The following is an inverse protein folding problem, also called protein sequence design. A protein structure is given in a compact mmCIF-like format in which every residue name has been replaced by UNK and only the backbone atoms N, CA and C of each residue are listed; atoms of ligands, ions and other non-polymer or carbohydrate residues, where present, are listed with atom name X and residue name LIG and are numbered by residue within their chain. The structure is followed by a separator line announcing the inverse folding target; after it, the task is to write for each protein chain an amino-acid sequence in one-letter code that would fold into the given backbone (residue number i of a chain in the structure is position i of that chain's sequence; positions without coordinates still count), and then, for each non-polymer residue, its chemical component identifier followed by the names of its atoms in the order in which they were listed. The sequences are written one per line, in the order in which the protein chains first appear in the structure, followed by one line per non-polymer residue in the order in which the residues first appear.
data_IF_361806596954
#
_entry.id   IF_361806596954
#
_cell.length_a   1.000
_cell.length_b   1.000
_cell.length_c   1.000
_cell.angle_alpha   90.00
_cell.angle_beta   90.00
_cell.angle_gamma   90.00
#
_symmetry.space_group_name_H-M   'P 1'
#
loop_
_entity.id
_entity.type
_entity.pdbx_description
1 polymer ?
#
# COMPACT_ATOMS: atom_id res chain seq x y z
N UNK A 1 -14.20 -29.37 -14.14
CA UNK A 1 -12.99 -28.53 -14.28
C UNK A 1 -12.66 -27.81 -13.51
N UNK A 2 -12.08 -27.89 -12.62
CA UNK A 2 -12.12 -27.24 -11.65
C UNK A 2 -11.38 -25.66 -11.58
N UNK A 3 -11.38 -25.03 -11.89
CA UNK A 3 -10.29 -23.47 -12.40
C UNK A 3 -9.89 -23.22 -11.37
N UNK A 4 -7.99 -23.53 -10.83
CA UNK A 4 -7.78 -22.95 -9.74
C UNK A 4 -7.52 -21.41 -10.41
N UNK A 5 -8.46 -20.61 -9.48
CA UNK A 5 -8.70 -19.38 -10.05
C UNK A 5 -7.06 -18.65 -9.63
N UNK A 6 -5.89 -18.33 -10.50
CA UNK A 6 -4.66 -17.72 -10.68
C UNK A 6 -5.07 -16.56 -9.61
N UNK A 7 -3.78 -15.71 -9.57
CA UNK A 7 -3.67 -14.63 -8.40
C UNK A 7 -3.32 -14.27 -9.78
N UNK A 8 -4.74 -12.88 -10.07
CA UNK A 8 -5.11 -11.71 -11.44
C UNK A 8 -3.68 -10.84 -10.95
N UNK A 9 -3.43 -10.24 -10.09
CA UNK A 9 -2.34 -9.70 -9.66
C UNK A 9 -1.26 -10.09 -10.01
N UNK A 10 -0.55 -10.92 -9.45
CA UNK A 10 0.27 -11.74 -9.81
C UNK A 10 0.64 -11.52 -11.40
N UNK A 11 0.04 -11.93 -12.08
CA UNK A 11 0.32 -11.61 -13.92
C UNK A 11 -0.07 -10.35 -14.30
N UNK A 12 -0.50 -9.66 -13.62
CA UNK A 12 -0.53 -8.04 -14.61
C UNK A 12 0.73 -7.43 -14.50
N UNK A 13 0.66 -6.97 -15.40
CA UNK A 13 1.91 -5.81 -15.74
C UNK A 13 2.04 -4.50 -14.77
N UNK A 14 3.31 -4.18 -14.16
CA UNK A 14 3.73 -2.70 -14.10
C UNK A 14 4.03 -2.21 -15.57
N UNK A 15 4.02 -0.68 -15.46
CA UNK A 15 4.16 -0.01 -16.26
C UNK A 15 5.34 0.07 -17.48
N UNK A 16 6.43 -0.59 -16.87
CA UNK A 16 7.33 -1.00 -17.92
C UNK A 16 7.32 -2.78 -18.33
N UNK A 17 6.40 -3.11 -18.36
CA UNK A 17 6.02 -4.17 -18.62
C UNK A 17 6.42 -5.48 -17.75
N UNK A 18 7.04 -5.15 -16.78
CA UNK A 18 7.24 -6.40 -15.75
C UNK A 18 6.19 -7.24 -14.92
N UNK A 19 5.88 -8.10 -15.07
CA UNK A 19 5.21 -8.92 -14.65
C UNK A 19 5.30 -8.47 -12.95
N UNK A 20 3.94 -8.34 -11.94
CA UNK A 20 4.05 -7.88 -10.69
C UNK A 20 5.00 -8.77 -9.61
N UNK A 21 4.57 -10.27 -10.14
CA UNK A 21 5.25 -11.07 -9.54
C UNK A 21 6.75 -10.89 -9.30
N UNK A 22 7.27 -10.91 -10.75
CA UNK A 22 8.30 -11.04 -10.80
C UNK A 22 8.82 -9.69 -9.95
N UNK A 23 8.48 -8.68 -10.03
CA UNK A 23 9.10 -7.13 -9.41
C UNK A 23 8.97 -7.55 -7.74
N UNK A 24 8.09 -8.30 -7.35
CA UNK A 24 7.77 -8.80 -5.87
C UNK A 24 8.98 -9.75 -5.38
N UNK A 25 8.89 -10.82 -6.05
CA UNK A 25 10.36 -11.75 -5.95
C UNK A 25 11.21 -11.60 -5.98
N UNK A 26 12.09 -10.80 -6.86
CA UNK A 26 13.81 -10.55 -7.08
C UNK A 26 14.01 -9.45 -6.38
N UNK A 27 13.13 -8.60 -5.37
CA UNK A 27 13.43 -7.51 -4.56
C UNK A 27 14.53 -6.54 -5.08
N UNK A 28 14.46 -6.44 -6.75
CA UNK A 28 15.34 -5.73 -7.34
C UNK A 28 15.72 -4.30 -7.28
N UNK A 29 16.26 -4.04 -6.31
CA UNK A 29 16.64 -2.23 -6.58
C UNK A 29 17.57 -1.81 -7.15
N UNK A 30 17.14 -1.98 -8.63
CA UNK A 30 17.68 -1.74 -9.82
C UNK A 30 17.60 -0.36 -9.46
N UNK A 31 18.86 0.66 -10.13
CA UNK A 31 19.19 1.82 -10.48
C UNK A 31 17.86 2.54 -11.59
N UNK A 32 16.38 2.42 -11.76
CA UNK A 32 15.86 2.86 -12.65
C UNK A 32 15.76 4.38 -12.67
N UNK A 33 15.70 5.01 -13.48
CA UNK A 33 14.33 6.26 -13.62
C UNK A 33 13.07 5.43 -13.18
N UNK A 34 12.28 7.10 -12.86
CA UNK A 34 11.13 6.99 -12.47
C UNK A 34 10.31 5.90 -13.54
N UNK A 35 8.98 5.00 -13.33
CA UNK A 35 8.62 4.71 -14.72
C UNK A 35 7.50 5.80 -14.82
N UNK A 36 7.35 5.93 -16.45
CA UNK A 36 6.48 6.59 -16.87
C UNK A 36 5.01 5.91 -17.19
N UNK A 37 4.48 6.68 -16.25
CA UNK A 37 2.70 6.26 -16.69
C UNK A 37 2.13 7.39 -17.23
N UNK A 38 1.62 6.77 -18.87
CA UNK A 38 1.01 7.94 -19.59
C UNK A 38 -0.50 8.01 -19.33
N UNK A 39 -1.02 8.89 -19.29
CA UNK A 39 -2.52 9.51 -19.28
C UNK A 39 -3.03 10.16 -20.50
N UNK A 40 -4.54 10.33 -20.43
CA UNK A 40 -4.82 11.29 -20.61
C UNK A 40 -6.43 11.72 -20.74
N UNK A 41 -7.21 12.69 -20.11
CA UNK A 41 -8.40 13.06 -20.37
C UNK A 41 -9.51 12.79 -22.05
N UNK A 42 -10.40 11.72 -21.80
CA UNK A 42 -11.43 11.93 -22.38
C UNK A 42 -12.29 13.33 -22.67
N UNK A 43 -12.06 14.04 -23.59
CA UNK A 43 -12.69 15.16 -24.02
C UNK A 43 -14.19 15.84 -23.09
N UNK A 44 -14.99 14.53 -22.68
CA UNK A 44 -15.96 14.77 -21.68
C UNK A 44 -15.66 15.08 -20.73
N UNK A 45 -14.58 14.61 -19.80
CA UNK A 45 -13.94 14.85 -18.56
C UNK A 45 -14.13 15.99 -18.10
N UNK A 46 -15.14 16.51 -16.93
CA UNK A 46 -15.43 18.24 -17.07
C UNK A 46 -13.82 18.34 -15.99
N UNK A 47 -13.88 19.29 -15.86
CA UNK A 47 -12.77 20.39 -15.17
C UNK A 47 -12.55 20.12 -13.38
N UNK A 48 -13.86 19.69 -12.85
CA UNK A 48 -13.38 19.49 -11.24
C UNK A 48 -13.12 18.09 -11.28
N UNK A 49 -13.48 16.90 -12.16
CA UNK A 49 -12.82 15.78 -12.17
C UNK A 49 -10.73 16.02 -12.45
N UNK A 50 -10.70 16.40 -13.59
CA UNK A 50 -9.81 16.66 -13.68
C UNK A 50 -8.33 17.41 -12.84
N UNK A 51 -9.22 17.99 -12.03
CA UNK A 51 -8.67 18.48 -10.79
C UNK A 51 -8.38 17.29 -9.63
N UNK A 52 -9.16 16.60 -9.52
CA UNK A 52 -9.40 15.76 -8.54
C UNK A 52 -8.50 14.25 -9.30
N UNK A 53 -8.47 14.41 -10.34
CA UNK A 53 -7.29 13.17 -10.81
C UNK A 53 -5.73 13.80 -10.65
N UNK A 54 -5.33 14.97 -10.76
CA UNK A 54 -4.42 15.99 -10.97
C UNK A 54 -4.11 15.98 -9.39
N UNK A 55 -4.91 16.06 -8.44
CA UNK A 55 -4.34 16.10 -7.08
C UNK A 55 -4.15 14.52 -6.50
N UNK A 56 -5.15 13.73 -6.95
CA UNK A 56 -4.15 12.40 -6.70
C UNK A 56 -3.15 11.81 -7.21
N UNK A 57 -2.55 12.36 -8.39
CA UNK A 57 -1.68 12.00 -9.15
C UNK A 57 -0.39 12.40 -8.34
N UNK A 58 -0.37 13.79 -7.91
CA UNK A 58 0.52 14.78 -6.48
C UNK A 58 0.16 13.67 -5.51
N UNK A 59 -0.27 13.10 -4.86
CA UNK A 59 -0.31 12.13 -3.90
C UNK A 59 0.68 11.10 -3.92
N UNK A 60 0.44 10.25 -4.89
CA UNK A 60 1.12 9.23 -5.60
C UNK A 60 2.47 9.46 -5.92
N UNK A 61 2.58 10.32 -6.56
CA UNK A 61 4.31 10.76 -6.95
C UNK A 61 4.69 10.95 -5.87
N UNK A 62 3.98 12.41 -4.61
CA UNK A 62 4.72 12.09 -3.27
C UNK A 62 4.95 11.10 -2.93
N UNK A 63 3.95 9.99 -2.61
CA UNK A 63 4.30 8.95 -2.02
C UNK A 63 5.19 7.94 -2.07
N UNK A 64 5.28 7.57 -3.29
CA UNK A 64 5.95 6.66 -4.06
C UNK A 64 7.29 7.75 -5.93
N UNK A 65 8.25 7.90 -5.34
CA UNK A 65 8.83 9.13 -6.50
C UNK A 65 9.41 8.00 -7.52
N UNK A 66 8.75 6.77 -7.14
CA UNK A 66 9.35 5.73 -8.51
C UNK A 66 8.33 5.85 -9.11
N UNK A 67 7.29 6.76 -9.22
CA UNK A 67 5.82 6.53 -10.38
C UNK A 67 6.63 8.19 -10.95
N UNK A 68 5.77 8.45 -11.94
CA UNK A 68 6.29 9.80 -13.12
C UNK A 68 4.52 9.59 -14.10
N UNK A 69 3.33 10.34 -13.76
CA UNK A 69 2.57 10.61 -14.26
C UNK A 69 2.87 11.40 -15.62
N UNK A 70 2.45 11.01 -17.00
CA UNK A 70 2.82 12.40 -17.96
C UNK A 70 1.58 12.09 -18.71
N UNK A 71 1.09 13.83 -18.86
CA UNK A 71 -0.16 13.90 -20.20
C UNK A 71 0.66 13.42 -21.32
N UNK A 72 -0.40 12.46 -22.17
CA UNK A 72 0.32 11.61 -23.43
C UNK A 72 -1.05 11.31 -23.85
N UNK A 73 -1.85 11.92 -25.06
CA UNK A 73 -2.86 11.28 -26.01
C UNK A 73 -2.40 10.15 -26.97
N UNK A 74 -1.01 10.53 -27.37
CA UNK A 74 -0.58 9.95 -28.70
C UNK A 74 0.61 8.45 -28.04
N UNK A 75 1.03 8.20 -26.82
CA UNK A 75 1.46 7.11 -25.80
C UNK A 75 1.16 5.98 -26.27
N UNK A 76 1.90 4.52 -26.83
CA UNK A 76 1.11 3.44 -27.57
C UNK A 76 0.48 3.12 -25.81
N UNK A 77 0.87 2.88 -24.77
CA UNK A 77 0.36 2.76 -23.59
C UNK A 77 -0.23 3.64 -22.78
N UNK A 78 -1.30 4.09 -22.67
CA UNK A 78 -1.56 4.87 -21.62
C UNK A 78 -3.01 4.90 -21.23
N UNK A 79 -3.24 5.91 -19.98
CA UNK A 79 -4.51 5.43 -19.45
C UNK A 79 -6.03 6.64 -20.23
N UNK A 80 -6.45 6.48 -20.62
CA UNK A 80 -7.90 7.31 -20.82
C UNK A 80 -8.56 7.32 -19.71
N UNK A 81 -8.93 8.50 -19.07
CA UNK A 81 -9.57 9.24 -18.19
C UNK A 81 -10.95 9.58 -18.33
N UNK A 82 -12.01 8.97 -17.83
CA UNK A 82 -13.48 9.59 -18.69
C UNK A 82 -14.71 9.41 -17.48
N UNK A 83 -15.38 9.88 -17.95
CA UNK A 83 -16.73 9.98 -16.78
C UNK A 83 -17.36 9.27 -17.70
N UNK A 84 -17.93 8.18 -15.87
CA UNK A 84 -19.19 6.86 -16.35
C UNK A 84 -19.87 7.18 -15.32
N UNK A 85 -20.96 5.74 -15.50
CA UNK A 85 -21.31 5.57 -14.45
C UNK A 85 -21.42 4.70 -12.90
N UNK A 86 -19.93 4.09 -13.05
CA UNK A 86 -19.36 3.42 -12.07
C UNK A 86 -17.98 3.95 -12.06
N UNK A 87 -17.02 3.32 -11.28
CA UNK A 87 -16.09 3.90 -11.12
C UNK A 87 -14.63 2.25 -11.04
N UNK A 88 -14.43 2.05 -11.90
CA UNK A 88 -13.08 0.60 -12.26
C UNK A 88 -12.06 1.00 -12.91
N UNK A 89 -10.81 0.43 -12.81
CA UNK A 89 -9.35 0.34 -13.86
C UNK A 89 -9.38 -1.07 -13.61
N UNK A 90 -8.55 -1.26 -14.76
CA UNK A 90 -7.89 -2.76 -15.09
C UNK A 90 -6.58 -2.87 -13.62
N UNK A 91 -6.18 -4.08 -13.43
CA UNK A 91 -5.34 -4.11 -12.57
C UNK A 91 -3.76 -4.83 -13.21
N UNK A 92 -3.12 -3.12 -13.15
CA UNK A 92 -1.54 -3.04 -13.88
C UNK A 92 -1.91 -2.93 -15.06
N UNK A 93 -1.16 -2.46 -16.64
CA UNK A 93 -1.14 -2.31 -17.22
C UNK A 93 -1.14 -3.29 -18.13
N UNK A 94 -2.25 -3.16 -19.27
CA UNK A 94 -2.84 -3.88 -19.99
C UNK A 94 -2.41 -3.97 -21.70
N UNK A 95 -1.59 -3.26 -21.95
CA UNK A 95 -0.80 -2.55 -23.39
C UNK A 95 -1.74 -1.79 -24.10
N UNK A 96 -1.55 -1.16 -24.79
CA UNK A 96 -2.34 0.06 -25.48
C UNK A 96 -3.16 0.85 -24.92
N UNK A 97 -4.04 1.59 -25.21
CA UNK A 97 -4.82 2.22 -24.65
C UNK A 97 -5.73 1.62 -23.56
N UNK A 98 -5.96 2.43 -22.50
CA UNK A 98 -6.66 1.15 -20.91
C UNK A 98 -7.71 2.36 -20.81
N UNK A 99 -8.83 2.22 -20.32
CA UNK A 99 -9.66 2.97 -19.84
C UNK A 99 -9.96 3.24 -18.13
N UNK A 100 -9.73 4.19 -17.52
CA UNK A 100 -10.07 4.57 -16.09
C UNK A 100 -11.93 5.36 -16.10
N UNK A 101 -12.36 4.73 -15.37
CA UNK A 101 -14.01 5.00 -15.30
C UNK A 101 -14.16 6.19 -14.09
N UNK A 102 -14.69 6.77 -14.12
CA UNK A 102 -14.72 7.92 -12.62
C UNK A 102 -16.01 7.45 -12.81
N UNK A 103 -16.42 7.29 -11.92
CA UNK A 103 -18.13 7.35 -11.30
C UNK A 103 -18.97 8.69 -10.23
N UNK A 104 -17.33 8.49 -9.43
CA UNK A 104 -17.36 9.73 -8.48
C UNK A 104 -16.47 10.43 -8.41
N UNK A 105 -16.46 11.80 -8.08
CA UNK A 105 -15.42 12.97 -8.43
C UNK A 105 -14.91 13.03 -6.54
N UNK A 106 -14.40 12.39 -6.24
CA UNK A 106 -13.73 12.25 -5.06
C UNK A 106 -12.34 12.19 -5.31
N UNK A 107 -11.25 12.72 -4.17
CA UNK A 107 -9.60 12.55 -4.69
C UNK A 107 -9.90 11.02 -4.37
N UNK A 108 -10.27 10.53 -3.14
CA UNK A 108 -10.03 9.27 -2.67
C UNK A 108 -10.62 8.02 -3.80
N UNK A 109 -11.78 7.76 -4.61
CA UNK A 109 -12.26 7.60 -5.66
C UNK A 109 -10.89 7.09 -6.46
N UNK A 110 -10.37 8.18 -7.00
CA UNK A 110 -9.22 8.43 -8.03
C UNK A 110 -8.33 7.82 -7.65
N UNK A 111 -7.86 7.63 -5.96
CA UNK A 111 -6.68 6.98 -5.87
C UNK A 111 -7.01 5.86 -5.68
N UNK A 112 -8.06 5.15 -5.73
CA UNK A 112 -8.29 3.99 -5.67
C UNK A 112 -8.40 3.37 -6.97
N UNK A 113 -9.04 3.85 -8.09
CA UNK A 113 -9.08 3.77 -9.55
C UNK A 113 -7.04 3.80 -9.84
N UNK A 114 -7.07 4.73 -9.64
CA UNK A 114 -5.17 4.72 -9.98
C UNK A 114 -4.39 3.86 -9.06
N UNK A 115 -4.39 3.35 -8.25
CA UNK A 115 -3.98 2.17 -7.66
C UNK A 115 -3.85 0.65 -8.25
N UNK A 116 -5.43 0.93 -8.38
CA UNK A 116 -5.71 -0.57 -9.51
C UNK A 116 -5.04 -0.77 -10.99
N UNK A 117 -5.14 0.47 -11.76
CA UNK A 117 -3.63 0.96 -12.78
C UNK A 117 -2.54 0.56 -12.90
N UNK A 118 -2.27 1.01 -11.06
CA UNK A 118 -0.56 0.40 -10.97
C UNK A 118 -0.73 -0.63 -10.62
N UNK A 119 -1.51 -1.48 -10.20
CA UNK A 119 -0.88 -3.36 -10.01
C UNK A 119 -1.81 -3.54 -9.02
N UNK A 120 -2.53 -2.96 -7.93
CA UNK A 120 -3.13 -3.07 -6.63
C UNK A 120 -4.35 -3.96 -6.87
N UNK A 121 -4.73 -5.07 -6.36
CA UNK A 121 -6.13 -5.32 -5.70
C UNK A 121 -6.90 -5.01 -4.97
N UNK A 122 -7.84 -5.18 -4.63
CA UNK A 122 -8.12 -4.99 -2.99
C UNK A 122 -7.73 -5.87 -2.23
N UNK A 123 -7.68 -5.28 -0.78
CA UNK A 123 -6.87 -5.28 0.21
C UNK A 123 -7.03 -6.82 0.85
N UNK A 124 -8.65 -6.95 0.80
CA UNK A 124 -9.61 -8.35 1.13
C UNK A 124 -9.53 -8.79 0.14
N UNK A 125 -8.80 -8.91 -0.95
CA UNK A 125 -8.58 -9.82 -1.87
C UNK A 125 -7.13 -10.33 -1.92
N UNK A 126 -6.35 -10.54 -0.69
CA UNK A 126 -4.95 -10.56 -0.85
C UNK A 126 -5.06 -12.41 -0.67
N UNK A 127 -4.06 -13.19 -0.57
CA UNK A 127 -4.33 -14.58 -0.27
C UNK A 127 -4.12 -14.85 1.04
N UNK A 128 -3.33 -14.42 1.40
CA UNK A 128 -3.43 -13.75 2.81
C UNK A 128 -4.63 -13.48 4.11
N UNK A 129 -5.79 -13.09 3.29
CA UNK A 129 -6.55 -11.74 3.92
C UNK A 129 -7.18 -12.81 5.14
N UNK A 130 -7.85 -14.42 4.83
CA UNK A 130 -8.06 -14.84 5.98
C UNK A 130 -7.46 -15.03 7.33
N UNK A 131 -6.53 -14.64 7.45
CA UNK A 131 -5.51 -14.30 8.52
C UNK A 131 -6.39 -12.95 9.43
N UNK A 132 -6.58 -12.10 8.78
CA UNK A 132 -6.85 -10.76 9.23
C UNK A 132 -8.59 -10.43 8.97
N UNK A 133 -9.55 -11.17 8.07
CA UNK A 133 -11.09 -10.69 7.46
C UNK A 133 -11.47 -11.93 7.55
N UNK A 134 -12.79 -11.88 7.55
CA UNK A 134 -13.84 -13.15 7.24
C UNK A 134 -14.59 -12.24 6.45
N UNK A 135 -14.58 -13.07 5.07
CA UNK A 135 -15.77 -12.25 4.15
C UNK A 135 -16.74 -13.20 4.16
N UNK A 136 -18.28 -12.46 4.51
CA UNK A 136 -19.38 -13.34 4.69
C UNK A 136 -20.00 -13.28 2.98
N UNK A 137 -19.84 -12.62 2.39
CA UNK A 137 -20.34 -13.03 0.76
C UNK A 137 -20.03 -13.80 -0.30
N UNK A 138 -21.03 -14.76 -0.24
CA UNK A 138 -20.01 -15.23 -1.31
C UNK A 138 -20.48 -14.85 -3.25
N UNK A 139 -20.33 -13.47 -3.37
CA UNK A 139 -20.06 -12.93 -5.11
C UNK A 139 -18.79 -12.83 -5.37
N UNK A 140 -18.57 -14.46 -5.84
CA UNK A 140 -17.20 -14.72 -6.24
C UNK A 140 -16.20 -13.46 -7.08
N UNK A 141 -17.34 -12.76 -8.16
CA UNK A 141 -16.46 -11.82 -8.36
C UNK A 141 -15.80 -10.47 -7.32
N UNK A 142 -16.34 -10.67 -6.50
CA UNK A 142 -16.01 -9.18 -5.48
C UNK A 142 -15.05 -9.52 -4.24
N UNK A 143 -15.28 -11.07 -3.95
CA UNK A 143 -14.34 -11.48 -2.76
C UNK A 143 -13.49 -12.62 -2.80
N UNK A 144 -13.32 -13.43 -4.32
CA UNK A 144 -12.12 -14.13 -4.85
C UNK A 144 -10.66 -13.28 -4.35
N UNK A 145 -10.02 -14.47 -3.79
CA UNK A 145 -8.60 -14.24 -3.91
C UNK A 145 -7.73 -13.77 -5.43
N UNK A 146 -7.90 -12.79 -5.63
CA UNK A 146 -7.04 -12.02 -6.79
C UNK A 146 -5.70 -11.34 -6.37
N UNK A 147 -5.34 -10.65 -5.01
CA UNK A 147 -4.64 -10.16 -4.79
C UNK A 147 -2.87 -10.71 -4.14
N UNK A 148 -1.58 -10.33 -4.22
CA UNK A 148 -0.78 -10.65 -3.53
C UNK A 148 -0.34 -10.01 -2.23
N UNK A 149 0.01 -10.76 -1.30
CA UNK A 149 0.79 -9.90 0.24
C UNK A 149 1.67 -9.23 -0.44
N UNK A 150 1.64 -7.77 -0.63
CA UNK A 150 2.70 -6.76 -0.33
C UNK A 150 3.03 -6.22 0.61
N UNK A 151 3.72 -6.13 1.41
CA UNK A 151 2.93 -6.08 2.78
C UNK A 151 2.90 -6.14 4.20
N UNK A 152 2.49 -5.82 4.58
CA UNK A 152 1.40 -5.96 6.17
C UNK A 152 0.05 -5.50 5.50
N UNK A 153 -0.98 -6.69 6.16
CA UNK A 153 -2.43 -6.36 5.78
C UNK A 153 -2.73 -4.86 6.56
N UNK A 154 -3.14 -4.20 5.85
CA UNK A 154 -3.66 -2.77 5.92
C UNK A 154 -5.19 -2.66 5.81
N UNK A 155 -5.84 -2.55 7.08
CA UNK A 155 -7.64 -2.60 7.24
C UNK A 155 -7.41 -1.07 6.97
N UNK A 156 -6.49 0.30 7.08
CA UNK A 156 -6.98 1.68 6.52
C UNK A 156 -6.77 1.55 4.96
N UNK A 157 -6.10 0.65 4.05
CA UNK A 157 -6.19 0.51 2.94
C UNK A 157 -6.78 1.54 2.55
N UNK A 158 -7.16 2.34 0.87
CA UNK A 158 -7.88 2.84 0.48
C UNK A 158 -8.41 1.57 -0.59
N UNK A 159 -7.75 0.54 -0.94
CA UNK A 159 -8.06 -0.77 -1.71
C UNK A 159 -9.10 -1.25 -0.84
N UNK A 160 -8.78 -1.61 0.59
CA UNK A 160 -9.63 -2.49 1.41
C UNK A 160 -11.29 -1.50 1.26
N UNK A 161 -12.17 -2.57 1.27
CA UNK A 161 -14.05 -2.79 1.31
C UNK A 161 -14.32 -2.43 2.70
N UNK A 162 -14.87 -0.93 2.35
CA UNK A 162 -16.03 -0.42 3.99
C UNK A 162 -16.12 -1.72 4.65
N UNK A 163 -16.37 -1.97 5.75
CA UNK A 163 -17.11 -2.94 6.80
C UNK A 163 -18.32 -3.14 6.65
N UNK A 164 -18.54 -1.56 6.81
CA UNK A 164 -20.16 -1.23 7.24
C UNK A 164 -20.94 -1.86 7.10
N UNK A 165 -21.01 -2.26 5.34
CA UNK A 165 -21.88 -3.01 5.09
C UNK A 165 -21.88 -4.75 5.54
N UNK A 166 -21.38 -5.12 6.73
CA UNK A 166 -21.41 -6.51 7.36
C UNK A 166 -20.94 -7.82 6.20
N UNK A 167 -20.51 -7.09 4.58
CA UNK A 167 -20.12 -8.10 4.22
C UNK A 167 -18.48 -9.07 4.50
N UNK A 168 -17.58 -7.91 5.13
CA UNK A 168 -16.79 -8.17 5.77
C UNK A 168 -16.29 -8.68 6.95
N UNK A 169 -16.04 -8.97 7.60
CA UNK A 169 -15.96 -9.12 9.35
C UNK A 169 -14.52 -8.60 9.35
N UNK A 170 -13.91 -7.44 9.88
CA UNK A 170 -12.61 -7.08 10.34
C UNK A 170 -12.64 -8.35 11.60
N UNK A 171 -11.59 -8.92 11.92
CA UNK A 171 -11.04 -10.06 13.03
C UNK A 171 -9.61 -8.76 13.42
N UNK A 172 -9.35 -7.74 13.19
CA UNK A 172 -8.81 -6.52 13.73
C UNK A 172 -9.88 -5.41 13.91
N UNK A 173 -9.83 -4.90 15.59
CA UNK A 173 -11.14 -4.43 16.10
C UNK A 173 -11.02 -2.88 15.86
N UNK A 174 -10.13 -2.34 15.16
CA UNK A 174 -9.85 -0.71 15.12
C UNK A 174 -9.41 -0.04 13.54
N UNK A 175 -9.70 -0.96 12.58
CA UNK A 175 -9.63 0.01 11.41
C UNK A 175 -11.08 0.03 10.60
N UNK A 176 -10.70 1.50 11.12
CA UNK A 176 -11.83 2.37 9.82
C UNK A 176 -11.11 2.06 8.55
N UNK A 177 -11.88 1.62 7.82
CA UNK A 177 -11.77 2.06 6.13
C UNK A 177 -11.99 3.93 6.04
N UNK A 178 -10.80 4.02 5.10
CA UNK A 178 -10.38 5.25 4.96
C UNK A 178 -10.25 5.54 3.27
N UNK A 179 -11.35 6.51 2.88
CA UNK A 179 -12.28 6.29 1.46
C UNK A 179 -11.48 7.73 0.63
N UNK A 180 -10.42 8.47 1.51
CA UNK A 180 -10.14 10.00 1.50
C UNK A 180 -8.52 10.13 1.00
N UNK A 181 -7.57 9.32 1.16
CA UNK A 181 -6.17 9.76 1.48
C UNK A 181 -5.39 8.25 1.62
N UNK A 182 -4.56 7.79 0.68
CA UNK A 182 -3.12 6.64 1.01
C UNK A 182 -3.00 6.34 2.20
N UNK A 183 -3.20 5.16 3.23
CA UNK A 183 -2.70 5.09 4.35
C UNK A 183 -1.22 4.72 3.94
N UNK A 184 -0.78 4.32 5.16
CA UNK A 184 0.71 4.06 5.23
C UNK A 184 1.41 2.95 4.66
N UNK A 185 0.43 1.74 4.67
CA UNK A 185 0.53 0.51 4.23
C UNK A 185 0.36 0.70 2.72
N UNK A 186 -0.62 1.44 2.31
CA UNK A 186 -0.65 1.94 0.48
C UNK A 186 0.75 2.39 -0.21
N UNK A 187 1.26 3.60 0.85
CA UNK A 187 2.69 4.09 0.28
C UNK A 187 3.66 2.81 0.48
N UNK A 188 3.86 2.22 1.37
CA UNK A 188 5.06 0.96 1.33
C UNK A 188 4.71 0.60 0.25
N UNK A 189 3.27 -0.29 0.04
CA UNK A 189 2.63 -1.38 -1.43
C UNK A 189 3.27 -0.33 -2.27
N UNK A 190 3.11 0.72 -2.85
CA UNK A 190 3.46 1.61 -3.97
C UNK A 190 4.97 1.29 -4.08
N UNK A 191 5.92 2.04 -3.06
CA UNK A 191 7.17 1.83 -2.98
C UNK A 191 7.97 0.35 -3.23
N UNK A 192 7.25 -0.83 -2.65
CA UNK A 192 7.87 -1.95 -3.00
C UNK A 192 7.57 -2.16 -4.51
N UNK A 193 6.79 -1.74 -5.14
CA UNK A 193 6.18 -2.25 -6.53
C UNK A 193 6.51 -1.39 -7.42
N UNK A 194 6.97 0.55 -7.00
CA UNK A 194 7.98 1.27 -7.88
C UNK A 194 8.39 1.90 -6.82
N UNK A 195 9.75 0.77 -6.37
CA UNK A 195 10.78 1.64 -5.99
C UNK A 195 11.64 2.69 -6.27
N UNK A 196 12.40 3.93 -5.41
CA UNK A 196 12.71 5.45 -5.63
C UNK A 196 13.62 5.06 -6.41
N UNK A 197 13.72 6.00 -7.25
CA UNK A 197 14.70 5.92 -8.65
C UNK A 197 16.07 6.77 -7.63
N UNK A 198 17.44 5.57 -7.29
CA UNK A 198 18.50 6.29 -6.68
C UNK A 198 19.13 7.40 -7.53
N UNK A 199 19.10 7.17 -8.89
CA UNK A 199 19.84 8.22 -9.39
C UNK A 199 20.16 10.11 -9.15
N UNK A 200 21.80 10.66 -9.57
CA UNK A 200 21.93 11.89 -9.27
C UNK A 200 21.93 12.25 -7.72
N UNK A 201 21.82 11.34 -6.53
CA UNK A 201 22.14 11.85 -5.17
C UNK A 201 20.97 12.84 -4.46
N UNK A 202 20.21 13.15 -5.17
CA UNK A 202 18.59 13.50 -4.49
C UNK A 202 17.83 12.83 -3.39
N UNK A 203 18.38 11.06 -3.27
CA UNK A 203 17.53 10.39 -2.44
C UNK A 203 18.66 9.71 -1.98
N UNK A 204 19.91 9.87 -0.82
CA UNK A 204 20.19 8.85 -0.58
C UNK A 204 20.27 8.68 0.76
N UNK A 205 19.36 7.30 1.16
CA UNK A 205 18.73 7.34 2.58
C UNK A 205 19.91 6.63 3.59
N UNK A 206 20.28 7.11 4.76
CA UNK A 206 21.38 6.35 5.81
C UNK A 206 20.44 5.59 6.61
N UNK A 207 21.32 4.57 6.65
CA UNK A 207 21.51 3.53 8.12
C UNK A 207 21.68 4.06 9.06
N UNK A 208 20.89 4.22 10.01
CA UNK A 208 20.32 4.37 11.43
C UNK A 208 20.74 2.62 12.25
N UNK A 209 21.11 2.87 13.82
CA UNK A 209 21.53 1.42 14.26
C UNK A 209 20.56 0.59 14.54
N UNK A 210 19.42 0.59 14.31
CA UNK A 210 18.13 0.05 13.96
C UNK A 210 18.17 -1.24 12.51
N UNK A 211 19.22 -0.89 12.56
CA UNK A 211 19.46 -1.34 10.71
C UNK A 211 18.13 -0.50 9.70
N UNK A 212 17.36 0.15 10.40
CA UNK A 212 16.32 1.22 8.98
C UNK A 212 16.77 1.62 8.81
N UNK A 213 16.44 2.64 7.36
CA UNK A 213 17.10 3.56 7.14
C UNK A 213 16.08 5.01 6.97
N UNK A 214 16.61 6.03 6.83
CA UNK A 214 16.59 7.06 7.11
C UNK A 214 16.93 8.69 5.65
N UNK A 215 15.68 9.42 5.53
CA UNK A 215 15.68 10.18 4.55
C UNK A 215 16.23 11.72 4.63
N UNK A 216 15.67 11.66 5.74
CA UNK A 216 15.31 13.59 6.59
C UNK A 216 14.60 14.07 5.48
N UNK A 217 13.59 13.19 4.45
CA UNK A 217 12.28 14.25 4.11
C UNK A 217 11.69 14.53 4.59
N UNK A 218 11.21 15.82 4.45
CA UNK A 218 10.30 16.96 5.73
C UNK A 218 8.58 16.27 4.72
N UNK A 219 7.89 16.78 5.41
CA UNK A 219 6.23 16.34 4.86
C UNK A 219 5.69 15.09 5.33
N UNK A 220 6.47 14.43 5.96
CA UNK A 220 5.70 13.17 6.82
C UNK A 220 4.35 13.62 7.82
N UNK A 221 3.41 13.45 6.61
CA UNK A 221 1.66 13.63 6.49
C UNK A 221 1.31 12.53 8.26
N UNK A 222 1.37 13.10 8.93
CA UNK A 222 1.24 12.15 10.30
C UNK A 222 0.28 12.89 11.20
N UNK A 223 -0.17 13.69 10.35
CA UNK A 223 -1.80 14.88 11.52
C UNK A 223 -2.45 13.88 12.05
N UNK A 224 -2.52 12.57 11.35
CA UNK A 224 -3.27 11.39 11.55
C UNK A 224 -2.84 9.86 11.81
N UNK A 225 -1.66 10.35 12.62
CA UNK A 225 -1.45 8.92 13.21
C UNK A 225 -2.42 8.93 14.70
N UNK A 226 -2.64 7.58 15.22
CA UNK A 226 -3.78 7.54 15.92
C UNK A 226 -3.60 7.48 17.41
N UNK A 227 -2.04 8.66 17.47
CA UNK A 227 -1.64 9.18 19.06
C UNK A 227 -0.61 10.26 17.95
N UNK A 228 -0.76 11.91 18.05
CA UNK A 228 -0.31 12.27 17.07
C UNK A 228 0.63 12.62 18.36
N UNK A 229 2.28 12.29 17.37
CA UNK A 229 3.43 11.98 18.66
C UNK A 229 3.75 13.16 19.08
N UNK A 230 3.98 13.37 19.89
CA UNK A 230 4.54 14.87 20.76
C UNK A 230 5.78 14.56 20.40
N UNK A 231 6.44 15.46 20.08
CA UNK A 231 7.95 15.63 19.88
C UNK A 231 8.49 14.73 18.29
N UNK A 232 7.76 14.83 17.63
CA UNK A 232 8.24 15.10 16.05
C UNK A 232 7.98 16.14 15.12
N UNK A 233 9.33 15.73 14.40
CA UNK A 233 9.80 16.96 13.75
C UNK A 233 9.37 17.31 12.18
N UNK A 234 8.60 16.27 12.19
CA UNK A 234 7.96 16.30 10.48
C UNK A 234 9.17 15.69 9.09
N UNK A 235 10.27 15.43 9.64
CA UNK A 235 11.04 14.84 8.92
C UNK A 235 10.96 13.19 9.03
N UNK A 236 11.69 12.33 8.22
CA UNK A 236 12.45 11.06 8.37
C UNK A 236 13.73 10.78 9.23
N UNK A 237 13.29 10.95 10.36
CA UNK A 237 14.48 10.25 11.54
C UNK A 237 15.60 10.79 10.77
N UNK A 238 16.90 9.99 11.92
CA UNK A 238 16.54 8.99 13.32
C UNK A 238 16.51 10.15 14.12
N UNK A 239 16.72 11.21 14.18
CA UNK A 239 16.75 11.91 15.46
C UNK A 239 15.08 12.05 15.91
N UNK A 240 14.59 13.04 15.24
CA UNK A 240 12.93 13.49 15.69
C UNK A 240 11.94 13.10 15.18
N UNK A 241 12.34 11.80 14.12
CA UNK A 241 11.22 11.58 12.96
C UNK A 241 10.93 10.34 12.95
N UNK A 242 9.51 9.19 12.63
CA UNK A 242 9.89 8.28 12.21
C UNK A 242 9.97 8.17 11.03
N UNK A 243 10.03 6.49 11.17
CA UNK A 243 10.56 5.45 9.29
C UNK A 243 9.40 5.98 8.58
N UNK A 244 9.94 6.91 7.37
CA UNK A 244 8.95 6.97 6.31
C UNK A 244 8.51 5.78 5.32
N UNK A 245 7.14 5.53 5.23
CA UNK A 245 7.42 4.80 3.78
C UNK A 245 8.31 4.05 2.79
N UNK A 246 8.63 5.27 2.28
CA UNK A 246 9.59 5.37 1.21
C UNK A 246 10.97 4.51 1.86
N UNK A 247 11.78 4.85 2.63
CA UNK A 247 12.47 4.25 3.67
C UNK A 247 12.67 2.88 3.86
N UNK A 248 11.56 2.45 4.21
CA UNK A 248 10.95 0.92 4.50
C UNK A 248 10.96 0.24 3.96
N UNK A 249 10.55 0.93 2.68
CA UNK A 249 11.15 -0.06 1.88
C UNK A 249 12.39 -0.33 1.10
N UNK A 250 13.17 0.67 1.47
CA UNK A 250 15.07 0.67 0.69
C UNK A 250 15.75 -0.66 1.74
N UNK A 251 16.28 -1.26 1.23
CA UNK A 251 16.90 -2.74 1.45
C UNK A 251 15.89 -3.56 1.46
N UNK A 252 14.30 -3.11 1.04
CA UNK A 252 13.68 -4.66 1.09
C UNK A 252 12.46 -4.76 2.42
N UNK A 253 11.19 -5.30 2.45
CA UNK A 253 11.00 -5.14 3.25
C UNK A 253 11.45 -6.96 4.03
N UNK A 254 11.72 -6.14 5.21
CA UNK A 254 12.20 -7.14 6.14
C UNK A 254 11.01 -8.19 6.63
N UNK A 255 11.40 -9.33 6.68
CA UNK A 255 10.27 -10.34 7.34
C UNK A 255 10.78 -11.15 7.70
N UNK A 256 10.72 -12.15 9.00
CA UNK A 256 10.98 -13.53 9.27
C UNK A 256 10.12 -14.61 10.14
N UNK A 257 10.33 -15.44 10.32
CA UNK A 257 9.25 -16.15 11.16
C UNK A 257 9.83 -16.19 12.97
N UNK A 258 8.88 -16.33 13.61
CA UNK A 258 8.90 -16.22 14.98
C UNK A 258 9.24 -18.21 15.48
N UNK A 259 9.36 -18.24 16.59
CA UNK A 259 9.48 -19.21 17.35
C UNK A 259 7.95 -20.18 17.17
N UNK A 260 6.28 -19.79 16.80
CA UNK A 260 5.38 -19.92 16.31
C UNK A 260 5.27 -20.19 15.14
N UNK A 261 6.39 -20.49 14.30
CA UNK A 261 5.97 -20.11 12.77
C UNK A 261 5.47 -19.22 12.18
N UNK A 262 5.02 -18.06 12.77
CA UNK A 262 4.60 -17.07 12.00
C UNK A 262 5.35 -16.13 11.49
N UNK A 263 4.92 -15.74 10.15
CA UNK A 263 5.69 -14.71 9.30
C UNK A 263 5.34 -13.37 10.66
N UNK A 264 6.49 -12.64 10.84
CA UNK A 264 6.56 -11.46 11.30
C UNK A 264 7.64 -10.28 10.24
N UNK A 265 6.72 -8.69 10.18
CA UNK A 265 7.11 -7.98 9.57
C UNK A 265 7.62 -6.64 10.24
N UNK A 266 9.10 -6.12 9.75
CA UNK A 266 9.55 -4.98 10.53
C UNK A 266 9.01 -3.67 10.41
N UNK A 267 8.59 -2.65 11.49
CA UNK A 267 7.50 -1.97 11.63
C UNK A 267 8.39 -0.52 11.90
N UNK A 268 8.18 0.36 11.90
CA UNK A 268 8.33 1.40 11.64
C UNK A 268 9.39 1.76 13.13
N UNK A 269 9.45 0.95 14.09
CA UNK A 269 10.40 1.00 15.38
C UNK A 269 11.70 0.10 15.12
N UNK A 270 11.79 -0.28 14.02
CA UNK A 270 12.68 -1.79 14.04
C UNK A 270 12.09 -2.96 14.14
N UNK A 271 10.99 -2.57 15.55
CA UNK A 271 10.48 -4.24 15.75
C UNK A 271 9.80 -4.65 14.74
N UNK A 272 9.74 -6.09 15.04
CA UNK A 272 8.94 -7.46 14.30
C UNK A 272 7.40 -7.28 14.96
N UNK A 273 6.93 -7.18 13.95
CA UNK A 273 5.13 -7.80 13.87
C UNK A 273 4.48 -8.54 13.66
N UNK A 274 3.84 -9.45 14.21
CA UNK A 274 2.96 -10.63 13.32
C UNK A 274 1.79 -10.28 12.91
N UNK A 275 1.09 -9.72 13.56
CA UNK A 275 -0.22 -9.26 13.39
C UNK A 275 -0.92 -10.57 14.34
N UNK A 276 -0.35 -11.12 15.28
CA UNK A 276 -1.39 -12.33 16.13
C UNK A 276 -2.60 -11.29 17.14
N UNK A 277 -3.34 -11.89 17.06
CA UNK A 277 -4.09 -11.33 18.56
C UNK A 277 -3.49 -11.89 20.03
N UNK A 278 -3.34 -10.79 20.80
CA UNK A 278 -2.65 -11.85 22.66
C UNK A 278 -3.31 -12.52 22.71
N UNK A 279 -3.04 -13.71 23.91
CA UNK A 279 -3.80 -14.35 24.54
C UNK A 279 -4.14 -13.42 25.52
N UNK A 280 -5.32 -13.58 26.02
CA UNK A 280 -5.83 -12.84 27.23
C UNK A 280 -4.86 -12.15 28.14
N UNK A 281 -3.92 -12.79 28.66
CA UNK A 281 -3.16 -12.28 29.65
C UNK A 281 -2.10 -10.97 29.13
N UNK A 282 -1.62 -11.11 28.33
CA UNK A 282 -0.88 -10.30 27.53
C UNK A 282 -1.90 -9.40 27.50
N UNK A 283 -2.79 -9.31 27.16
CA UNK A 283 -3.52 -8.13 26.54
C UNK A 283 -4.61 -7.30 27.91
N UNK A 284 -4.27 -7.94 29.15
CA UNK A 284 -4.69 -7.52 30.56
C UNK A 284 -3.79 -6.58 31.01
N UNK A 285 -2.85 -6.46 30.77
CA UNK A 285 -1.27 -5.94 30.88
C UNK A 285 -0.88 -4.86 30.96
N UNK A 286 -1.22 -4.55 29.07
CA UNK A 286 -0.54 -3.54 28.83
C UNK A 286 -1.75 -2.52 28.56
N UNK A 287 -1.65 -1.38 28.52
CA UNK A 287 -2.50 0.06 28.43
C UNK A 287 -2.30 0.28 27.11
N UNK A 288 -3.13 0.87 26.05
CA UNK A 288 -3.24 1.41 24.59
C UNK A 288 -2.63 0.59 23.70
N UNK A 289 -3.22 -0.72 23.90
CA UNK A 289 -2.76 -1.43 22.57
C UNK A 289 -4.79 -2.49 21.90
N UNK A 290 -4.50 -2.61 20.95
CA UNK A 290 -5.80 -2.86 20.30
C UNK A 290 -5.78 -4.15 20.15
N UNK A 291 -5.04 -5.06 21.01
CA UNK A 291 -4.99 -7.07 21.13
C UNK A 291 -4.35 -6.97 20.16
N UNK A 292 -3.87 -6.64 19.26
CA UNK A 292 -2.38 -7.62 18.20
C UNK A 292 -1.41 -7.19 18.86
N UNK A 293 -0.28 -8.14 17.76
CA UNK A 293 0.78 -8.11 17.81
C UNK A 293 1.41 -6.41 16.28
N UNK A 294 1.17 -5.61 16.53
CA UNK A 294 1.12 -4.66 15.06
C UNK A 294 1.66 -2.80 15.59
N UNK A 295 2.76 -2.79 15.03
CA UNK A 295 3.08 -1.08 14.75
C UNK A 295 2.31 -0.24 15.34
N UNK A 296 0.69 -0.58 14.86
CA UNK A 296 -0.19 0.77 14.61
C UNK A 296 -0.91 1.32 16.01
N UNK A 297 -0.98 -0.27 16.76
CA UNK A 297 -1.53 0.19 18.31
C UNK A 297 -0.90 -0.84 19.28
N UNK A 298 -0.08 -1.47 19.08
CA UNK A 298 0.15 -2.65 19.81
C UNK A 298 2.13 -2.91 20.00
N UNK A 299 2.15 -3.16 20.78
CA UNK A 299 3.17 -3.72 20.95
C UNK A 299 3.80 -4.99 20.08
N UNK A 300 5.23 -5.56 20.53
CA UNK A 300 5.60 -6.93 19.49
C UNK A 300 4.61 -7.58 20.91
N UNK A 301 4.57 -9.30 20.08
CA UNK A 301 4.03 -10.44 20.87
C UNK A 301 5.68 -10.85 21.36
N UNK A 302 5.66 -11.87 22.57
CA UNK A 302 6.72 -12.15 23.20
C UNK A 302 7.91 -12.99 22.19
N UNK A 303 6.86 -13.96 21.38
CA UNK A 303 7.37 -14.49 19.62
C UNK A 303 7.95 -13.84 18.66
N UNK A 304 7.72 -12.39 19.01
CA UNK A 304 8.56 -11.51 17.81
C UNK A 304 9.16 -11.00 18.19
N UNK A 305 9.08 -10.68 19.97
CA UNK A 305 10.08 -9.67 20.19
C UNK A 305 11.75 -10.62 20.71
N UNK A 306 12.08 -11.91 20.63
CA UNK A 306 13.18 -13.05 20.34
C UNK A 306 13.85 -12.88 19.17
N UNK A 307 12.88 -11.73 18.21
CA UNK A 307 13.22 -11.53 16.55
C UNK A 307 14.28 -9.97 16.38
N UNK A 308 14.86 -9.94 17.46
CA UNK A 308 15.93 -8.53 18.08
C UNK A 308 17.15 -9.21 18.05
N UNK A 309 17.18 -10.09 18.44
CA UNK A 309 19.05 -10.85 19.05
C UNK A 309 19.55 -11.35 17.65
#
# INVERSE_FOLDING_TARGET
MTFIKGNVCASALRWDGLPIETVINTKTQSNHQPITICYYFDKNLNKKYQKSVLDAIHDIEEAAPGIQFSYSETASNRIRIFYGSNSRSSIGMTRGQQDLELGWNTKGNVLHELLHALGFAHEHQREDRDQYVQCLSEDSNNYDIMGMPIGRYDADSIMHYSTEKGTILNRILWASHNDKRLSNGDKIALNTLYPPAIRNGTWNPKQGTTGLFYCGKHNMEDNNAPFGRIGVDGYCGPDNGPNCPICRTYGGIQSRYNDEGRKATQGETGLFYCGTKFVPKQAKERKYHDGFCGPNNGPNCESCSKLLD
#
